data_IF_504702999892
#
_entry.id   IF_504702999892
#
_cell.length_a   1.000
_cell.length_b   1.000
_cell.length_c   1.000
_cell.angle_alpha   90.00
_cell.angle_beta   90.00
_cell.angle_gamma   90.00
#
_symmetry.space_group_name_H-M   'P 1'
#
loop_
_entity.id
_entity.type
_entity.pdbx_description
1 polymer ?
#
# COMPACT_ATOMS: atom_id res chain seq x y z
N UNK A 1 -21.21 -1.80 6.86
CA UNK A 1 -19.93 -2.12 5.68
C UNK A 1 -20.23 -2.59 4.48
N UNK A 2 -20.08 -2.86 3.61
CA UNK A 2 -19.86 -3.41 2.21
C UNK A 2 -19.40 -4.76 2.22
N UNK A 3 -19.66 -6.02 1.97
CA UNK A 3 -18.93 -7.20 2.08
C UNK A 3 -17.54 -7.19 1.67
N UNK A 4 -17.16 -6.17 0.56
CA UNK A 4 -15.95 -6.32 -0.24
C UNK A 4 -15.34 -5.02 0.15
N UNK A 5 -15.46 -3.95 1.11
CA UNK A 5 -14.49 -3.15 1.81
C UNK A 5 -14.03 -4.52 2.77
N UNK A 6 -15.03 -5.25 3.67
CA UNK A 6 -14.01 -5.69 4.48
C UNK A 6 -13.31 -6.91 4.50
N UNK A 7 -13.72 -7.44 3.36
CA UNK A 7 -12.56 -8.29 2.53
C UNK A 7 -11.34 -7.61 1.94
N UNK A 8 -11.34 -6.65 1.19
CA UNK A 8 -10.22 -5.96 1.15
C UNK A 8 -8.97 -5.67 2.44
N UNK A 9 -9.62 -4.61 3.09
CA UNK A 9 -9.17 -4.32 5.10
C UNK A 9 -8.39 -5.55 5.54
N UNK A 10 -9.42 -6.89 5.46
CA UNK A 10 -8.80 -8.28 5.50
C UNK A 10 -7.62 -8.77 4.82
N UNK A 11 -7.28 -8.17 3.46
CA UNK A 11 -6.16 -8.77 3.33
C UNK A 11 -5.07 -8.35 3.09
N UNK A 12 -4.91 -7.20 3.97
CA UNK A 12 -3.95 -6.02 4.36
C UNK A 12 -3.45 -6.18 6.02
N UNK A 13 -4.53 -6.34 6.56
CA UNK A 13 -4.42 -6.41 8.31
C UNK A 13 -3.26 -7.21 8.38
N UNK A 14 -2.87 -8.35 7.72
CA UNK A 14 -1.33 -8.63 8.48
C UNK A 14 -0.11 -8.35 7.85
N UNK A 15 0.04 -7.13 7.02
CA UNK A 15 0.69 -6.56 6.58
C UNK A 15 0.91 -5.18 7.47
N UNK A 16 -0.06 -4.72 8.79
CA UNK A 16 0.51 -4.01 9.36
C UNK A 16 1.69 -4.20 10.19
N UNK A 17 2.08 -5.44 10.76
CA UNK A 17 3.07 -5.84 11.70
C UNK A 17 4.16 -5.07 10.82
N UNK A 18 4.47 -4.99 9.46
CA UNK A 18 5.36 -4.90 8.72
C UNK A 18 5.52 -3.27 8.89
N UNK A 19 4.43 -2.74 8.65
CA UNK A 19 4.01 -1.23 8.93
C UNK A 19 4.97 -0.60 10.03
N UNK A 20 4.68 -1.48 11.41
CA UNK A 20 5.28 -1.13 12.68
C UNK A 20 6.45 -1.36 12.91
N UNK A 21 6.94 -2.24 12.36
CA UNK A 21 9.09 -2.48 12.79
C UNK A 21 9.66 -1.66 11.65
N UNK A 22 9.30 -0.43 10.65
CA UNK A 22 9.77 -0.24 9.68
C UNK A 22 11.02 0.82 10.28
N UNK A 23 9.72 1.78 11.45
CA UNK A 23 9.77 3.27 11.85
C UNK A 23 11.07 3.37 12.71
N UNK A 24 11.35 2.74 13.75
CA UNK A 24 12.76 2.70 14.19
C UNK A 24 13.95 2.90 13.50
N UNK A 25 13.64 1.85 12.65
CA UNK A 25 15.09 2.23 11.88
C UNK A 25 15.26 2.59 10.64
N UNK A 26 14.96 3.97 10.09
CA UNK A 26 14.68 5.02 9.41
C UNK A 26 14.84 6.26 10.02
N UNK A 27 15.12 6.42 10.88
CA UNK A 27 14.92 7.95 11.83
C UNK A 27 16.35 7.98 11.92
N UNK A 28 17.33 7.37 12.03
CA UNK A 28 18.85 7.77 12.24
C UNK A 28 19.83 8.57 11.78
N UNK A 29 19.60 8.41 9.93
CA UNK A 29 20.18 9.00 8.80
C UNK A 29 19.37 10.48 8.09
N UNK A 30 18.49 10.32 7.72
CA UNK A 30 18.03 11.22 6.65
C UNK A 30 16.83 12.59 7.02
N UNK A 31 17.41 12.82 7.88
CA UNK A 31 17.40 14.96 8.05
C UNK A 31 18.12 15.75 7.75
N UNK A 32 19.68 15.50 7.10
CA UNK A 32 20.51 16.68 7.00
C UNK A 32 21.50 16.60 5.66
N UNK A 33 21.12 15.38 4.58
CA UNK A 33 21.77 15.26 3.40
C UNK A 33 20.94 15.10 2.39
N UNK A 34 20.86 16.17 1.11
CA UNK A 34 20.30 15.20 -0.25
C UNK A 34 21.35 14.51 -0.31
N UNK A 35 20.84 13.44 -0.73
CA UNK A 35 21.41 12.01 -1.76
C UNK A 35 23.10 11.93 -2.50
N UNK A 36 23.77 12.57 -1.60
CA UNK A 36 24.89 12.62 -2.55
C UNK A 36 25.05 11.59 -3.23
N UNK A 37 25.30 11.15 -4.38
CA UNK A 37 26.13 10.37 -5.29
C UNK A 37 26.96 9.40 -4.45
N UNK A 38 26.78 8.42 -4.14
CA UNK A 38 27.99 7.74 -3.65
C UNK A 38 27.76 7.13 -2.02
N UNK A 39 26.53 7.45 -1.18
CA UNK A 39 26.68 6.83 -0.29
C UNK A 39 25.68 5.61 -0.42
N UNK A 40 26.45 4.20 0.10
CA UNK A 40 26.18 3.32 -0.17
C UNK A 40 24.89 2.63 1.08
N UNK A 41 25.15 3.32 2.40
CA UNK A 41 24.51 2.96 3.46
C UNK A 41 22.97 3.63 2.99
N UNK A 42 22.88 4.88 2.33
CA UNK A 42 21.70 5.25 2.15
C UNK A 42 21.35 4.29 1.05
N UNK A 43 21.70 3.80 0.01
CA UNK A 43 21.40 2.69 -0.53
C UNK A 43 20.91 1.51 -0.50
N UNK A 44 21.26 0.98 0.25
CA UNK A 44 21.17 -0.27 1.14
C UNK A 44 19.72 -0.10 2.08
N UNK A 45 19.76 1.00 2.64
CA UNK A 45 18.61 1.20 3.70
C UNK A 45 17.38 1.55 3.08
N UNK A 46 17.36 1.99 1.57
CA UNK A 46 16.23 2.10 0.42
C UNK A 46 16.20 1.07 0.07
N UNK A 47 17.19 0.38 -0.24
CA UNK A 47 16.91 -1.07 -0.79
C UNK A 47 16.14 -1.93 0.54
N UNK A 48 16.07 -2.05 1.23
CA UNK A 48 15.69 -2.60 2.50
C UNK A 48 14.12 -1.80 2.54
N UNK A 49 14.13 -0.66 2.29
CA UNK A 49 12.39 0.06 2.29
C UNK A 49 12.00 -0.70 1.08
N UNK A 50 12.40 -1.26 0.27
CA UNK A 50 11.36 -1.54 -0.80
C UNK A 50 10.99 -2.78 -1.29
N UNK A 51 11.75 -3.83 -1.25
CA UNK A 51 11.93 -5.07 -0.67
C UNK A 51 10.48 -5.42 -0.46
N UNK A 52 9.96 -5.10 0.98
CA UNK A 52 7.82 -5.27 0.99
C UNK A 52 6.96 -4.73 -0.16
N UNK A 53 7.64 -3.79 -0.85
CA UNK A 53 6.78 -3.01 -1.22
C UNK A 53 6.75 -3.56 -2.92
N UNK A 54 7.79 -4.03 -3.83
CA UNK A 54 8.51 -4.87 -4.40
C UNK A 54 8.06 -6.31 -4.31
N UNK A 55 8.11 -6.80 -3.62
CA UNK A 55 7.38 -8.07 -3.30
C UNK A 55 5.82 -8.03 -2.95
N UNK A 56 4.96 -7.00 -2.82
CA UNK A 56 3.49 -7.18 -2.56
C UNK A 56 2.60 -7.70 -3.52
N UNK A 57 3.10 -8.51 -4.40
CA UNK A 57 2.63 -9.68 -5.62
C UNK A 57 2.34 -10.73 -4.92
N UNK A 58 3.58 -11.19 -3.82
CA UNK A 58 3.81 -12.12 -2.62
C UNK A 58 3.03 -12.49 -1.82
N UNK A 59 3.41 -10.94 -0.80
CA UNK A 59 2.61 -11.28 0.42
C UNK A 59 1.50 -10.92 0.60
N UNK A 60 0.65 -9.81 -0.76
CA UNK A 60 -0.38 -10.35 -0.65
C UNK A 60 -1.33 -11.50 -1.04
N UNK A 61 -0.90 -12.44 -1.99
CA UNK A 61 -1.40 -13.52 -2.49
C UNK A 61 -1.38 -14.66 -1.46
N UNK A 62 -0.29 -14.13 -0.40
CA UNK A 62 -0.70 -15.23 0.69
C UNK A 62 -1.52 -14.66 1.58
N UNK A 63 -1.73 -13.55 2.30
CA UNK A 63 -2.87 -13.21 2.76
C UNK A 63 -4.18 -13.21 2.42
N UNK A 64 -4.58 -13.08 0.65
CA UNK A 64 -5.53 -13.15 0.00
C UNK A 64 -5.84 -14.74 0.38
N UNK A 65 -4.90 -15.50 0.11
CA UNK A 65 -5.03 -16.94 0.52
C UNK A 65 -5.51 -17.61 1.94
N UNK A 66 -4.83 -17.06 2.73
CA UNK A 66 -5.86 -16.57 4.00
C UNK A 66 -7.01 -17.09 4.31
N UNK A 67 -7.36 -15.53 3.97
CA UNK A 67 -8.15 -14.74 4.06
C UNK A 67 -9.77 -15.73 3.27
N UNK A 68 -9.15 -16.09 2.04
CA UNK A 68 -10.26 -16.89 1.39
C UNK A 68 -10.15 -18.64 1.69
N UNK A 69 -9.10 -18.80 2.79
CA UNK A 69 -9.47 -20.45 3.45
C UNK A 69 -8.96 -21.44 2.55
N UNK A 70 -7.75 -21.01 1.55
CA UNK A 70 -7.13 -21.59 0.19
C UNK A 70 -5.41 -22.00 0.69
N UNK A 71 -4.62 -22.73 -0.16
CA UNK A 71 -3.03 -22.72 -0.08
C UNK A 71 -2.41 -21.48 -0.11
N UNK A 72 -2.28 -20.90 1.06
CA UNK A 72 -1.26 -20.08 1.25
C UNK A 72 0.36 -19.79 0.76
N UNK A 73 0.74 -21.18 0.58
CA UNK A 73 1.76 -20.94 -0.79
C UNK A 73 1.35 -21.16 -1.93
N UNK A 74 0.42 -21.89 -2.43
CA UNK A 74 -0.53 -21.46 -3.84
C UNK A 74 -0.19 -19.83 -3.93
N UNK A 75 -1.27 -18.89 -3.09
CA UNK A 75 -1.32 -17.76 -3.44
C UNK A 75 0.22 -17.09 -3.94
N UNK A 76 1.11 -17.21 -2.60
CA UNK A 76 1.99 -16.79 -2.80
C UNK A 76 3.26 -16.97 -4.27
N UNK A 77 3.22 -18.60 -4.43
CA UNK A 77 3.35 -18.57 -5.82
C UNK A 77 2.93 -18.08 -7.02
N UNK A 78 1.75 -17.68 -7.31
CA UNK A 78 1.11 -17.26 -8.26
C UNK A 78 1.85 -15.86 -7.96
N UNK A 79 1.31 -15.00 -6.83
CA UNK A 79 2.04 -13.43 -6.68
C UNK A 79 4.08 -13.36 -7.03
N UNK A 80 4.55 -14.72 -6.74
CA UNK A 80 6.11 -14.91 -6.95
C UNK A 80 6.46 -14.87 -8.48
N UNK A 81 5.11 -15.82 -9.33
CA UNK A 81 5.44 -15.92 -10.99
C UNK A 81 5.89 -14.46 -11.49
N UNK A 82 4.98 -13.55 -11.30
CA UNK A 82 4.44 -11.89 -11.50
C UNK A 82 6.32 -11.25 -11.67
N UNK A 83 7.01 -11.85 -10.34
CA UNK A 83 8.61 -11.03 -10.54
C UNK A 83 9.59 -11.76 -10.49
N UNK A 84 8.99 -13.04 -11.25
CA UNK A 84 10.46 -14.06 -11.69
C UNK A 84 11.59 -13.35 -12.43
N UNK A 85 12.51 -13.40 -12.25
CA UNK A 85 14.05 -12.14 -12.90
C UNK A 85 13.70 -12.70 -14.59
N UNK A 86 13.76 -13.91 -15.14
CA UNK A 86 13.57 -13.59 -16.61
C UNK A 86 11.85 -13.87 -17.29
N UNK A 87 10.65 -13.77 -16.59
CA UNK A 87 10.04 -12.87 -16.59
C UNK A 87 9.86 -11.70 -17.04
N UNK A 88 10.59 -10.68 -15.68
CA UNK A 88 10.29 -9.33 -15.60
C UNK A 88 11.67 -8.76 -16.59
N UNK A 89 12.56 -9.68 -16.82
CA UNK A 89 13.91 -9.20 -17.70
C UNK A 89 13.29 -9.34 -19.36
N UNK A 90 11.81 -9.77 -19.76
CA UNK A 90 11.44 -9.53 -20.76
C UNK A 90 10.12 -8.49 -20.88
N UNK A 91 10.24 -7.50 -19.99
CA UNK A 91 8.79 -6.37 -19.22
C UNK A 91 8.81 -5.62 -20.87
N UNK A 92 7.52 -4.91 -21.28
CA UNK A 92 8.16 -4.16 -22.65
C UNK A 92 7.95 -5.08 -24.11
N UNK A 93 8.28 -6.49 -23.58
CA UNK A 93 8.04 -7.06 -24.85
C UNK A 93 6.94 -7.78 -25.23
N UNK A 94 6.53 -8.04 -26.57
CA UNK A 94 5.29 -9.16 -26.56
C UNK A 94 5.75 -10.50 -27.02
N UNK A 95 5.68 -11.78 -26.04
CA UNK A 95 5.96 -12.94 -26.70
C UNK A 95 4.96 -13.81 -27.69
N UNK A 96 5.24 -14.56 -27.96
CA UNK A 96 4.39 -15.55 -29.09
C UNK A 96 4.58 -16.80 -28.18
N UNK A 97 3.31 -17.33 -27.90
CA UNK A 97 3.05 -18.31 -26.80
C UNK A 97 1.46 -19.08 -27.67
N UNK A 98 1.82 -19.96 -28.63
CA UNK A 98 1.12 -20.85 -29.13
C UNK A 98 0.02 -19.54 -30.07
N UNK A 99 1.09 -18.94 -30.76
CA UNK A 99 0.06 -18.45 -32.12
C UNK A 99 -0.81 -17.21 -30.70
N UNK A 100 -1.02 -16.87 -29.17
CA UNK A 100 -1.28 -16.03 -28.45
C UNK A 100 -0.12 -14.74 -28.36
N UNK A 101 -0.71 -13.50 -28.20
CA UNK A 101 0.77 -12.50 -28.46
C UNK A 101 0.41 -12.43 -26.41
N UNK A 102 1.32 -12.52 -25.73
CA UNK A 102 1.21 -11.91 -24.16
C UNK A 102 2.18 -10.85 -24.31
N UNK A 103 1.59 -9.88 -23.86
CA UNK A 103 2.34 -8.71 -23.56
C UNK A 103 3.07 -8.25 -22.13
N UNK A 104 4.15 -8.81 -22.16
CA UNK A 104 4.91 -8.78 -21.08
C UNK A 104 5.31 -7.28 -19.91
N UNK A 105 4.33 -7.36 -19.18
CA UNK A 105 4.28 -5.80 -18.33
C UNK A 105 5.11 -6.37 -16.76
N UNK A 106 5.80 -5.51 -16.32
CA UNK A 106 6.39 -5.06 -14.64
C UNK A 106 4.70 -5.18 -13.71
N UNK A 107 5.05 -6.16 -13.23
CA UNK A 107 4.17 -6.10 -11.80
C UNK A 107 4.67 -5.42 -10.56
N UNK A 108 5.79 -5.33 -10.26
CA UNK A 108 6.58 -5.01 -9.02
C UNK A 108 5.58 -3.96 -8.39
N UNK A 109 5.27 -3.71 -7.36
CA UNK A 109 4.17 -2.91 -6.68
C UNK A 109 3.34 -3.43 -6.98
N UNK A 110 3.04 -4.02 -8.24
CA UNK A 110 1.35 -3.95 -8.01
C UNK A 110 0.32 -5.00 -7.01
N UNK A 111 -0.58 -5.05 -7.38
CA UNK A 111 -2.02 -5.83 -6.07
C UNK A 111 -3.18 -6.11 -6.83
N UNK A 112 -3.75 -5.53 -7.68
CA UNK A 112 -4.61 -5.99 -8.64
C UNK A 112 -4.43 -7.45 -9.48
N UNK A 113 -3.05 -7.80 -9.75
CA UNK A 113 -3.11 -8.74 -10.51
C UNK A 113 -3.38 -10.20 -9.68
N UNK A 114 -2.87 -9.97 -8.48
CA UNK A 114 -2.98 -11.19 -7.58
C UNK A 114 -4.50 -10.73 -6.59
N UNK A 115 -5.01 -9.65 -6.62
CA UNK A 115 -5.84 -9.36 -6.23
C UNK A 115 -7.25 -10.41 -7.22
N UNK A 116 -7.00 -11.08 -7.97
CA UNK A 116 -8.23 -11.36 -9.14
C UNK A 116 -7.54 -13.05 -9.05
N UNK A 117 -6.38 -13.16 -9.55
CA UNK A 117 -5.72 -14.51 -9.47
C UNK A 117 -6.12 -15.16 -8.32
N UNK A 118 -5.70 -14.38 -7.06
CA UNK A 118 -6.04 -15.56 -5.89
C UNK A 118 -7.16 -16.67 -5.51
N UNK A 119 -8.63 -15.10 -6.03
CA UNK A 119 -9.62 -16.04 -5.72
C UNK A 119 -10.09 -17.07 -6.77
N UNK A 120 -9.26 -16.87 -8.01
CA UNK A 120 -9.91 -17.62 -8.99
C UNK A 120 -8.94 -18.92 -8.44
N UNK A 121 -7.69 -19.07 -8.09
CA UNK A 121 -7.09 -20.11 -7.68
C UNK A 121 -7.71 -20.83 -6.64
N UNK A 122 -8.45 -20.22 -5.51
CA UNK A 122 -9.40 -20.63 -4.32
C UNK A 122 -10.20 -21.88 -5.09
N UNK A 123 -10.73 -21.05 -6.07
CA UNK A 123 -11.96 -21.74 -6.03
C UNK A 123 -11.22 -22.87 -7.36
N UNK A 124 -10.82 -22.64 -8.04
CA UNK A 124 -9.81 -23.81 -8.69
C UNK A 124 -9.84 -25.64 -8.14
N UNK A 125 -8.86 -24.36 -6.58
CA UNK A 125 -8.38 -25.86 -5.82
C UNK A 125 -9.59 -26.06 -4.70
N UNK A 126 -10.60 -25.73 -4.50
CA UNK A 126 -11.90 -26.13 -4.12
C UNK A 126 -12.59 -26.97 -4.93
N UNK A 127 -12.65 -26.81 -6.31
CA UNK A 127 -13.10 -27.98 -7.29
C UNK A 127 -12.28 -29.04 -7.47
N UNK A 128 -10.67 -29.00 -7.80
CA UNK A 128 -10.30 -29.99 -7.35
C UNK A 128 -9.95 -31.23 -6.37
N UNK A 129 -10.20 -30.33 -4.93
CA UNK A 129 -10.03 -31.15 -4.05
C UNK A 129 -11.64 -31.92 -3.94
N UNK A 130 -12.59 -31.24 -4.60
CA UNK A 130 -13.95 -32.52 -4.92
C UNK A 130 -13.43 -33.39 -6.01
N UNK A 131 -13.38 -33.27 -6.90
CA UNK A 131 -13.03 -34.25 -8.04
C UNK A 131 -11.64 -35.07 -8.10
N UNK A 132 -10.67 -34.84 -7.75
CA UNK A 132 -9.34 -36.22 -7.28
C UNK A 132 -10.10 -36.53 -6.26
N UNK A 133 -9.05 -38.10 -6.27
CA UNK A 133 -8.80 -38.80 -4.91
C UNK A 133 -8.02 -38.42 -4.29
N UNK A 134 -8.16 -38.62 -2.95
CA UNK A 134 -7.83 -38.12 -1.82
C UNK A 134 -6.15 -38.47 -1.69
N UNK A 135 -5.62 -39.60 -2.29
CA UNK A 135 -4.33 -40.14 -2.39
C UNK A 135 -3.32 -39.27 -3.56
N UNK A 136 -3.80 -38.13 -4.22
CA UNK A 136 -3.17 -37.68 -5.41
C UNK A 136 -3.34 -35.86 -4.98
N UNK A 137 -4.38 -35.69 -4.11
CA UNK A 137 -4.58 -34.42 -4.09
C UNK A 137 -3.41 -33.26 -3.26
N UNK A 138 -2.59 -34.29 -2.62
CA UNK A 138 -1.76 -33.44 -1.95
C UNK A 138 -0.23 -32.78 -3.13
N UNK A 139 -0.34 -33.47 -3.64
CA UNK A 139 0.57 -32.55 -5.18
C UNK A 139 -0.23 -32.45 -6.16
N UNK A 140 -1.28 -32.90 -6.82
CA UNK A 140 -1.72 -32.57 -8.02
C UNK A 140 -2.52 -30.96 -7.68
N UNK A 141 -3.20 -31.12 -6.84
CA UNK A 141 -4.33 -29.55 -6.40
C UNK A 141 -3.21 -28.88 -6.98
N UNK A 142 -1.90 -28.26 -5.58
CA UNK A 142 -1.36 -27.05 -5.90
C UNK A 142 -0.43 -27.03 -7.51
N UNK A 143 -0.28 -28.25 -8.02
CA UNK A 143 0.45 -28.11 -9.26
C UNK A 143 -0.82 -27.60 -9.98
N UNK A 144 -1.71 -27.78 -10.65
CA UNK A 144 -2.71 -28.00 -11.27
C UNK A 144 -3.20 -26.05 -10.97
N UNK A 145 -3.80 -26.26 -9.62
CA UNK A 145 -3.67 -24.44 -9.18
C UNK A 145 -2.37 -23.54 -10.05
N UNK A 146 -1.25 -23.69 -10.10
CA UNK A 146 0.04 -22.95 -10.59
C UNK A 146 -0.32 -22.96 -11.62
N UNK A 147 -0.47 -24.42 -12.50
CA UNK A 147 -0.19 -24.39 -14.41
C UNK A 147 -1.13 -23.85 -15.00
N UNK A 148 -2.32 -23.52 -14.09
CA UNK A 148 -3.79 -22.87 -14.80
C UNK A 148 -3.37 -21.36 -14.82
N UNK A 149 -3.52 -21.29 -12.86
CA UNK A 149 -3.88 -19.91 -12.82
C UNK A 149 -2.47 -19.10 -13.23
N UNK A 150 -1.18 -19.36 -13.20
CA UNK A 150 -0.17 -18.87 -13.61
C UNK A 150 -0.25 -17.79 -14.79
N UNK A 151 -0.14 -18.64 -15.90
CA UNK A 151 -0.72 -18.27 -17.40
C UNK A 151 -1.78 -17.66 -17.49
N UNK A 152 -2.81 -18.37 -16.83
CA UNK A 152 -4.27 -16.91 -17.09
C UNK A 152 -4.48 -15.61 -16.15
N UNK A 153 -3.29 -15.64 -15.32
CA UNK A 153 -2.83 -14.30 -15.10
C UNK A 153 -1.81 -13.95 -15.91
N UNK A 154 -0.92 -14.11 -16.19
CA UNK A 154 0.27 -13.74 -17.23
C UNK A 154 -0.23 -13.20 -18.64
N UNK A 155 -1.74 -14.14 -19.36
CA UNK A 155 -2.12 -13.41 -20.63
C UNK A 155 -3.63 -12.28 -19.97
N UNK A 156 -4.32 -12.75 -19.12
CA UNK A 156 -5.50 -12.15 -18.61
C UNK A 156 -5.61 -11.16 -17.52
N UNK A 157 -5.62 -11.64 -16.12
CA UNK A 157 -5.15 -11.13 -15.24
C UNK A 157 -4.28 -10.39 -14.44
N UNK A 158 -3.28 -10.03 -15.29
CA UNK A 158 -2.33 -9.75 -14.93
C UNK A 158 -2.43 -7.99 -15.80
N UNK A 159 -2.41 -8.55 -17.40
CA UNK A 159 -2.77 -7.01 -17.92
C UNK A 159 -4.13 -6.19 -17.70
N UNK A 160 -5.30 -7.24 -17.38
CA UNK A 160 -6.22 -6.44 -16.86
C UNK A 160 -6.37 -5.58 -15.17
N UNK A 161 -5.63 -6.19 -14.39
CA UNK A 161 -5.17 -5.75 -13.18
C UNK A 161 -4.41 -4.18 -13.52
N UNK A 162 -3.44 -4.66 -14.22
CA UNK A 162 -2.50 -3.31 -14.32
C UNK A 162 -2.96 -2.60 -15.30
N UNK A 163 -4.03 -2.61 -16.47
CA UNK A 163 -4.56 -1.77 -16.75
C UNK A 163 -5.70 -0.69 -15.67
N UNK A 164 -6.50 -1.68 -15.24
CA UNK A 164 -7.30 -1.07 -14.15
C UNK A 164 -6.78 -0.58 -12.93
N UNK A 165 -5.70 -0.55 -12.86
CA UNK A 165 -4.81 0.24 -11.41
C UNK A 165 -4.21 1.18 -12.23
N UNK A 166 -3.89 1.29 -14.01
CA UNK A 166 -2.82 2.70 -14.38
C UNK A 166 -4.34 3.32 -14.58
N UNK A 167 -5.76 2.87 -15.19
CA UNK A 167 -6.67 3.88 -15.31
C UNK A 167 -7.09 4.62 -13.63
N UNK A 168 -7.62 3.45 -13.16
CA UNK A 168 -7.54 4.29 -11.70
C UNK A 168 -6.97 5.37 -10.68
N UNK A 169 -5.57 4.76 -11.25
CA UNK A 169 -4.27 6.39 -11.14
C UNK A 169 -4.58 7.38 -11.50
N UNK A 170 -4.64 7.48 -12.74
CA UNK A 170 -5.00 8.01 -13.67
C UNK A 170 -6.45 9.35 -13.38
N UNK A 171 -7.27 8.60 -13.44
CA UNK A 171 -8.44 9.08 -12.54
C UNK A 171 -8.05 9.91 -11.18
N UNK A 172 -7.61 9.76 -10.86
CA UNK A 172 -7.79 10.15 -9.23
C UNK A 172 -6.74 11.43 -9.42
N UNK A 173 -5.63 11.08 -10.29
CA UNK A 173 -4.48 11.80 -10.43
C UNK A 173 -5.21 13.34 -11.19
N UNK A 174 -5.93 13.42 -12.48
CA UNK A 174 -6.88 13.70 -13.24
C UNK A 174 -8.21 14.62 -12.03
N UNK A 175 -8.40 14.19 -11.05
CA UNK A 175 -9.76 14.71 -10.64
C UNK A 175 -9.09 15.79 -9.51
N UNK A 176 -7.80 15.50 -8.87
CA UNK A 176 -6.86 16.34 -8.32
C UNK A 176 -6.19 17.23 -8.70
N UNK A 177 -5.43 17.10 -10.08
CA UNK A 177 -5.45 18.05 -10.98
C UNK A 177 -6.25 18.79 -11.73
N UNK A 178 -8.00 18.78 -11.59
CA UNK A 178 -8.53 20.16 -11.63
C UNK A 178 -8.54 21.16 -10.63
N UNK A 179 -8.30 21.30 -9.84
CA UNK A 179 -7.98 21.81 -8.86
C UNK A 179 -7.16 21.35 -7.69
N UNK A 180 -5.56 21.60 -7.48
CA UNK A 180 -4.97 20.76 -6.53
C UNK A 180 -4.60 21.16 -5.43
N UNK A 181 -5.47 22.57 -5.42
CA UNK A 181 -5.33 22.94 -4.00
C UNK A 181 -6.50 22.73 -3.14
N UNK A 182 -7.88 22.49 -3.63
CA UNK A 182 -8.92 22.73 -3.02
C UNK A 182 -9.15 20.99 -3.03
N UNK A 183 -8.75 20.20 -3.50
CA UNK A 183 -8.76 18.67 -3.71
C UNK A 183 -7.91 18.52 -2.47
N UNK A 184 -6.75 19.56 -2.06
CA UNK A 184 -5.17 19.11 -1.14
C UNK A 184 -6.31 19.11 -0.07
N UNK A 185 -7.42 20.44 0.14
CA UNK A 185 -7.41 20.67 1.18
C UNK A 185 -9.04 19.55 1.98
N UNK A 186 -9.59 19.55 0.84
CA UNK A 186 -10.92 18.50 0.75
C UNK A 186 -10.05 17.30 1.23
N UNK A 187 -9.03 16.77 0.94
CA UNK A 187 -8.58 15.26 1.11
C UNK A 187 -7.95 14.98 2.98
N UNK A 188 -7.01 16.33 3.03
CA UNK A 188 -6.51 16.36 4.28
C UNK A 188 -7.22 17.01 5.29
N UNK A 189 -8.70 17.50 5.21
CA UNK A 189 -9.52 17.28 6.49
C UNK A 189 -10.56 15.99 6.51
N UNK A 190 -10.68 15.53 5.27
CA UNK A 190 -11.24 14.12 5.14
C UNK A 190 -10.72 12.99 5.61
N UNK A 191 -9.12 12.89 5.16
CA UNK A 191 -8.64 11.62 5.53
C UNK A 191 -8.25 10.92 6.99
N UNK A 192 -8.60 11.70 8.14
CA UNK A 192 -8.53 11.17 9.35
C UNK A 192 -9.93 10.55 10.09
N UNK A 193 -10.91 10.86 9.19
CA UNK A 193 -12.09 10.02 8.93
C UNK A 193 -12.10 8.79 8.63
N UNK A 194 -11.53 8.77 6.98
CA UNK A 194 -11.60 7.61 5.85
C UNK A 194 -10.56 6.38 6.98
N UNK A 195 -9.56 7.26 7.80
CA UNK A 195 -9.03 5.80 8.63
C UNK A 195 -9.79 5.73 9.51
N UNK A 196 -10.05 6.63 10.21
CA UNK A 196 -11.42 6.48 11.38
C UNK A 196 -12.52 5.36 11.14
N UNK A 197 -12.54 5.04 10.05
CA UNK A 197 -13.87 3.97 9.27
C UNK A 197 -12.88 3.03 8.74
N UNK A 198 -11.42 3.15 8.33
CA UNK A 198 -11.30 1.97 7.77
C UNK A 198 -10.73 2.09 6.28
N UNK A 199 -11.70 2.54 5.85
CA UNK A 199 -12.04 2.72 4.26
C UNK A 199 -10.69 3.37 3.90
N UNK A 200 -9.55 3.80 3.84
CA UNK A 200 -8.23 4.14 3.52
C UNK A 200 -7.74 2.70 3.20
N UNK A 201 -7.70 1.59 3.38
CA UNK A 201 -7.61 0.71 2.95
C UNK A 201 -7.61 0.04 1.44
N UNK A 202 -9.15 0.31 1.32
CA UNK A 202 -9.78 0.59 -0.12
C UNK A 202 -8.83 0.95 -1.27
N UNK A 203 -8.55 2.78 -0.79
CA UNK A 203 -7.87 3.28 -1.59
C UNK A 203 -6.12 2.94 -2.01
N UNK A 204 -5.65 2.51 -0.64
CA UNK A 204 -3.88 1.61 -0.73
C UNK A 204 -4.12 1.00 -2.36
N UNK A 205 -4.65 0.62 -3.10
CA UNK A 205 -4.57 -0.29 -3.79
C UNK A 205 -3.88 0.78 -5.41
N UNK A 206 -4.76 1.65 -5.12
CA UNK A 206 -4.64 3.20 -5.94
C UNK A 206 -3.27 3.90 -5.56
N UNK A 207 -3.04 3.80 -4.14
CA UNK A 207 -1.80 4.72 -4.15
C UNK A 207 -0.34 3.91 -4.91
N UNK A 208 -0.43 2.07 -4.14
CA UNK A 208 0.57 1.39 -4.60
C UNK A 208 0.53 1.66 -5.96
N UNK A 209 -0.02 2.33 -6.90
CA UNK A 209 -0.52 1.70 -8.64
C UNK A 209 0.22 2.94 -8.99
N UNK A 210 0.02 4.30 -7.99
CA UNK A 210 0.51 5.74 -8.48
C UNK A 210 1.99 5.69 -8.08
N UNK A 211 2.49 5.16 -7.06
CA UNK A 211 3.87 4.99 -6.28
C UNK A 211 4.70 4.31 -8.30
N UNK A 212 3.68 3.85 -8.20
CA UNK A 212 4.94 2.37 -9.27
C UNK A 212 4.60 3.69 -11.00
N UNK A 213 3.76 4.57 -11.47
CA UNK A 213 4.13 6.25 -11.81
C UNK A 213 4.47 7.23 -11.65
N UNK A 214 5.12 6.77 -10.77
CA UNK A 214 6.16 8.10 -10.28
C UNK A 214 5.87 8.70 -8.68
N UNK A 215 4.87 8.47 -8.19
CA UNK A 215 4.31 9.22 -6.87
C UNK A 215 3.28 9.18 -6.79
N UNK A 216 2.71 9.01 -5.30
CA UNK A 216 1.35 9.70 -5.16
C UNK A 216 0.81 10.80 -4.46
N UNK A 217 -0.26 11.25 -5.07
CA UNK A 217 -0.66 12.22 -4.50
C UNK A 217 -1.31 12.44 -3.39
N UNK A 218 -2.74 11.41 -3.60
CA UNK A 218 -3.12 11.19 -2.19
C UNK A 218 -2.64 10.50 -0.83
N UNK A 219 -1.40 10.06 -1.06
CA UNK A 219 -1.11 9.73 0.56
C UNK A 219 -0.05 11.04 0.77
N UNK A 220 0.21 11.95 -0.08
CA UNK A 220 1.04 12.97 0.03
C UNK A 220 0.07 14.18 0.81
N UNK A 221 -1.10 14.49 0.41
CA UNK A 221 -2.09 15.57 0.52
C UNK A 221 -2.50 14.39 2.14
N UNK A 222 -2.87 13.33 1.97
CA UNK A 222 -3.34 12.63 3.40
C UNK A 222 -2.38 12.84 4.25
N UNK A 223 -0.93 12.08 4.64
CA UNK A 223 -0.05 11.98 5.32
C UNK A 223 -0.20 13.46 6.00
N UNK A 224 -0.82 14.92 5.22
CA UNK A 224 -0.43 15.91 6.35
C UNK A 224 -2.09 15.43 7.65
N UNK A 225 -3.01 15.00 7.28
CA UNK A 225 -3.94 14.63 8.46
C UNK A 225 -3.30 13.99 9.55
N UNK A 226 -2.13 13.04 9.58
CA UNK A 226 -1.31 12.09 10.07
C UNK A 226 -0.48 12.72 11.14
N UNK A 227 0.09 14.00 10.19
CA UNK A 227 1.13 15.20 10.99
C UNK A 227 0.04 16.31 11.98
N UNK A 228 -1.15 16.34 11.37
CA UNK A 228 -2.12 17.24 11.78
C UNK A 228 -1.94 16.33 13.50
N UNK A 229 -2.72 15.17 13.15
CA UNK A 229 -2.89 14.70 14.23
C UNK A 229 -1.92 14.29 15.71
N UNK A 230 -0.28 13.98 15.24
CA UNK A 230 0.75 14.37 15.90
C UNK A 230 0.68 15.97 16.61
N UNK A 231 0.58 16.99 16.12
CA UNK A 231 0.49 18.18 16.48
C UNK A 231 -0.60 18.12 17.62
N UNK A 232 -1.41 17.61 17.62
CA UNK A 232 -2.87 17.74 18.18
C UNK A 232 -2.26 16.88 19.69
N UNK A 233 -1.82 15.14 19.25
CA UNK A 233 -0.64 14.91 20.57
C UNK A 233 -0.33 15.49 21.22
N UNK A 234 0.84 16.33 20.46
CA UNK A 234 1.66 17.32 21.19
C UNK A 234 1.29 18.26 21.87
N UNK A 235 0.22 18.95 21.53
CA UNK A 235 -0.30 20.15 22.16
C UNK A 235 -0.85 19.62 23.24
N UNK A 236 -1.96 18.47 23.11
CA UNK A 236 -2.39 18.37 24.42
C UNK A 236 -0.88 17.13 25.65
N UNK A 237 -0.19 17.27 24.78
CA UNK A 237 0.50 16.63 25.91
C UNK A 237 1.30 17.48 26.65
N UNK A 238 1.88 18.66 25.54
CA UNK A 238 2.18 20.27 26.96
C UNK A 238 1.24 20.83 27.86
N UNK A 239 0.22 20.70 27.03
CA UNK A 239 -0.89 21.63 28.23
C UNK A 239 -2.29 20.46 29.37
N UNK A 240 -1.62 19.51 29.02
CA UNK A 240 -2.96 18.63 29.75
C UNK A 240 -2.03 18.68 31.10
N UNK A 241 -2.57 18.98 32.33
CA UNK A 241 -2.48 18.86 33.77
C UNK A 241 -3.24 17.17 34.35
N UNK A 242 -3.81 16.46 33.71
CA UNK A 242 -4.13 15.42 34.03
C UNK A 242 -3.10 14.28 33.66
N UNK A 243 -2.66 13.76 34.37
CA UNK A 243 -1.57 12.40 34.52
C UNK A 243 -2.06 11.40 33.47
N UNK A 244 -3.63 11.13 33.13
CA UNK A 244 -3.62 9.71 33.13
C UNK A 244 -3.48 10.11 31.36
N UNK A 245 -4.24 11.63 30.59
CA UNK A 245 -4.29 11.59 30.02
C UNK A 245 -2.65 12.31 28.96
N UNK A 246 -1.97 12.72 30.04
CA UNK A 246 -0.92 12.77 29.87
C UNK A 246 0.08 11.74 29.35
N UNK A 247 -0.17 10.93 29.80
CA UNK A 247 0.31 9.54 29.48
C UNK A 247 0.10 8.91 28.59
N UNK A 248 -1.23 9.04 28.39
CA UNK A 248 -1.46 8.73 26.85
C UNK A 248 -1.26 9.42 26.00
N UNK A 249 -1.47 10.98 26.25
CA UNK A 249 -0.55 11.49 24.69
C UNK A 249 0.90 10.98 24.65
N UNK A 250 1.93 11.01 25.34
CA UNK A 250 2.95 10.87 25.38
C UNK A 250 2.99 9.25 24.59
N UNK A 251 2.55 8.25 25.29
CA UNK A 251 2.70 6.78 24.49
C UNK A 251 1.97 7.26 23.50
N UNK A 252 0.85 7.59 22.61
CA UNK A 252 0.54 7.91 21.23
C UNK A 252 1.24 9.02 20.48
N UNK A 253 1.70 9.69 20.93
CA UNK A 253 2.89 10.60 20.30
C UNK A 253 4.28 9.82 19.67
N UNK A 254 5.59 9.55 20.91
CA UNK A 254 6.74 9.72 20.26
C UNK A 254 6.32 7.97 19.45
N UNK A 255 5.77 6.92 19.36
CA UNK A 255 5.45 5.85 18.76
C UNK A 255 4.66 6.29 17.40
N UNK A 256 3.78 7.26 17.36
CA UNK A 256 3.26 8.05 15.88
C UNK A 256 4.61 8.60 15.04
N UNK A 257 5.23 9.51 16.04
CA UNK A 257 6.41 9.99 15.28
C UNK A 257 6.93 9.01 14.84
N UNK A 258 7.86 8.00 15.35
CA UNK A 258 8.68 6.74 15.02
C UNK A 258 7.69 6.00 13.38
N UNK A 259 6.47 5.70 14.07
CA UNK A 259 5.94 4.70 13.04
C UNK A 259 4.93 5.39 12.03
N UNK A 260 4.62 6.62 11.92
CA UNK A 260 3.35 7.29 11.61
C UNK A 260 2.16 5.90 11.70
N UNK A 261 2.27 5.11 12.62
CA UNK A 261 0.94 5.19 13.14
C UNK A 261 0.57 5.95 13.91
N UNK A 262 -0.80 6.65 13.36
CA UNK A 262 -1.67 7.48 14.46
C UNK A 262 -3.00 6.61 14.77
N UNK A 263 -3.56 5.73 15.17
CA UNK A 263 -4.76 5.15 15.09
C UNK A 263 -4.33 5.17 17.05
N UNK A 264 -3.54 5.27 17.80
CA UNK A 264 -4.07 5.59 18.97
C UNK A 264 -3.75 6.73 19.38
N UNK A 265 -3.41 7.77 18.66
CA UNK A 265 -3.84 9.36 18.42
C UNK A 265 -5.22 9.08 18.27
N UNK A 266 -5.41 8.95 17.36
CA UNK A 266 -7.41 9.36 16.46
C UNK A 266 -8.19 8.84 17.39
N UNK A 267 -8.22 7.35 18.18
CA UNK A 267 -9.17 7.00 18.68
C UNK A 267 -8.92 7.30 20.11
N UNK A 268 -7.99 7.14 20.84
CA UNK A 268 -7.25 7.95 22.33
C UNK A 268 -7.40 9.05 22.46
N UNK A 269 -7.03 10.32 22.50
CA UNK A 269 -7.18 11.83 22.15
C UNK A 269 -8.19 12.26 21.41
N UNK A 270 -8.49 11.95 20.07
CA UNK A 270 -8.87 13.01 19.49
C UNK A 270 -10.55 12.78 19.19
N UNK A 271 -11.65 11.62 19.19
CA UNK A 271 -12.41 11.10 19.01
C UNK A 271 -13.22 11.50 20.51
N UNK A 272 -12.13 10.85 21.98
CA UNK A 272 -12.86 11.70 22.97
C UNK A 272 -13.22 13.27 23.49
N UNK A 273 -12.40 13.86 22.29
CA UNK A 273 -12.20 15.45 23.01
C UNK A 273 -12.85 15.83 21.50
N UNK A 274 -14.07 16.35 21.27
CA UNK A 274 -14.91 16.76 19.92
C UNK A 274 -14.00 18.34 19.51
N UNK A 275 -13.85 18.99 20.44
CA UNK A 275 -12.75 20.49 19.89
C UNK A 275 -11.83 19.74 19.35
N UNK A 276 -10.74 19.19 19.53
CA UNK A 276 -9.38 18.20 18.68
C UNK A 276 -10.07 17.92 17.47
N UNK A 277 -10.88 17.27 17.48
CA UNK A 277 -12.07 17.12 16.10
C UNK A 277 -11.72 18.27 14.88
N UNK A 278 -12.16 19.79 15.22
CA UNK A 278 -11.95 21.06 14.95
C UNK A 278 -10.60 21.57 14.56
N UNK A 279 -9.92 21.16 14.88
CA UNK A 279 -8.65 21.15 15.00
C UNK A 279 -7.45 20.05 13.87
N UNK A 280 -8.06 18.98 13.99
CA UNK A 280 -7.44 18.04 12.87
C UNK A 280 -8.14 18.45 11.44
N UNK A 281 -9.52 18.75 11.34
CA UNK A 281 -10.29 18.71 10.34
C UNK A 281 -9.50 20.63 9.47
N UNK A 282 -9.33 21.41 10.66
CA UNK A 282 -8.44 22.44 9.80
C UNK A 282 -7.15 22.54 9.73
N UNK A 283 -6.31 21.82 10.46
CA UNK A 283 -4.89 21.64 10.35
C UNK A 283 -4.05 20.61 9.53
N UNK A 284 -5.71 19.76 8.71
CA UNK A 284 -5.62 18.52 7.65
C UNK A 284 -5.61 19.09 6.43
N UNK A 285 -6.76 20.34 6.81
CA UNK A 285 -7.36 21.45 5.23
C UNK A 285 -5.88 21.96 4.75
N UNK A 286 -5.26 22.70 5.90
CA UNK A 286 -4.28 23.82 5.37
C UNK A 286 -2.95 23.00 5.00
N UNK A 287 -2.79 22.04 5.68
CA UNK A 287 -1.47 21.04 5.02
C UNK A 287 -1.74 20.46 4.09
N UNK A 288 -2.83 19.85 3.76
CA UNK A 288 -3.38 19.37 2.43
C UNK A 288 -3.35 20.37 1.44
N UNK A 289 -3.96 21.38 1.56
CA UNK A 289 -3.88 22.30 0.58
C UNK A 289 -2.66 22.93 0.42
N UNK A 290 -1.78 23.00 0.82
CA UNK A 290 -0.62 23.87 0.83
C UNK A 290 0.28 22.21 -0.22
N UNK A 291 0.14 20.82 0.11
CA UNK A 291 1.00 20.44 -0.36
C UNK A 291 0.28 20.01 -1.85
N UNK A 292 -1.23 19.77 -1.78
CA UNK A 292 -1.93 19.95 -3.36
C UNK A 292 -0.98 21.38 -4.24
N UNK A 293 -1.12 22.58 -4.00
CA UNK A 293 -1.11 23.50 -4.56
C UNK A 293 0.62 23.67 -5.00
N UNK A 294 1.31 22.69 -4.36
CA UNK A 294 2.93 22.36 -4.72
C UNK A 294 2.75 21.44 -5.24
N UNK A 295 1.90 20.11 -6.05
CA UNK A 295 1.55 19.32 -6.36
C UNK A 295 2.60 18.49 -5.98
N UNK A 296 2.63 18.10 -4.82
CA UNK A 296 3.60 17.13 -4.50
C UNK A 296 2.86 15.56 -4.02
N UNK A 297 4.22 14.85 -4.48
CA UNK A 297 3.64 13.17 -4.88
C UNK A 297 4.60 12.57 -3.32
N UNK A 298 3.82 11.41 -3.47
CA UNK A 298 4.72 10.58 -2.27
C UNK A 298 5.63 9.85 -3.44
N UNK A 299 6.44 9.56 -3.40
CA UNK A 299 7.36 8.37 -4.29
C UNK A 299 7.74 7.75 -3.69
N UNK A 300 7.92 7.24 -2.23
CA UNK A 300 7.78 6.09 -1.65
C UNK A 300 7.27 6.30 -0.36
N UNK A 301 6.51 5.22 0.23
CA UNK A 301 5.67 5.35 1.41
C UNK A 301 6.69 5.51 2.39
N UNK A 302 7.71 4.93 2.48
CA UNK A 302 9.27 5.20 3.52
C UNK A 302 10.03 5.76 2.70
N UNK A 303 11.26 6.80 3.28
CA UNK A 303 11.69 7.59 2.85
C UNK A 303 12.87 6.64 1.75
N UNK A 304 12.56 7.46 1.02
CA UNK A 304 13.87 7.28 -0.35
C UNK A 304 13.51 8.27 -0.85
N UNK A 305 15.09 9.27 -1.05
CA UNK A 305 15.42 10.66 -2.13
C UNK A 305 15.63 9.61 -3.36
N UNK A 306 14.45 9.61 -3.78
CA UNK A 306 14.72 10.45 -5.72
C UNK A 306 15.92 9.25 -6.00
N UNK A 307 15.30 8.14 -6.52
CA UNK A 307 15.91 7.41 -7.43
C UNK A 307 15.79 7.54 -8.97
N UNK A 308 15.96 8.50 -10.02
CA UNK A 308 15.82 8.51 -11.25
C UNK A 308 17.23 8.52 -12.01
N UNK A 309 17.87 7.31 -12.02
CA UNK A 309 18.74 7.28 -13.17
C UNK A 309 17.34 7.18 -14.29
N UNK A 310 17.90 7.92 -15.54
CA UNK A 310 17.76 7.96 -16.75
C UNK A 310 16.35 9.56 -17.09
N UNK A 311 16.61 10.39 -16.64
CA UNK A 311 15.53 11.54 -17.82
C UNK A 311 16.77 12.21 -18.52
N UNK A 312 17.48 11.86 -19.63
CA UNK A 312 18.13 12.80 -20.80
C UNK A 312 16.79 13.51 -21.12
#
# INVERSE_FOLDING_TARGET
MSRIFAFISGCFLPLIGIRRRRSAACLHHVSYEPASPGNSTLTLLSFIANVPFYFMPVLLGFTIAVKLKSSELTGAIIGASLLHPEFTSLAGQTLNIIGLPLVVMEYGYSIFPVFFAVPVAAALERFLKVRLWDSVQLFMVPLLCVVIVVPLTMFLLGPFGKYLGDYLASAIVYIIGVNSLVAGMIIGAAYSFIVLFGLHWAIIPVVFSNIAHGGDPIYAIGGMSAIAQMGVALGILIRTRDTGTRQLASSAFFPSLISGVTEPILYGLIIPNRRTIYYIIIAGAVGGGIVGAITSRLITLFCESAFHPDRK
#
